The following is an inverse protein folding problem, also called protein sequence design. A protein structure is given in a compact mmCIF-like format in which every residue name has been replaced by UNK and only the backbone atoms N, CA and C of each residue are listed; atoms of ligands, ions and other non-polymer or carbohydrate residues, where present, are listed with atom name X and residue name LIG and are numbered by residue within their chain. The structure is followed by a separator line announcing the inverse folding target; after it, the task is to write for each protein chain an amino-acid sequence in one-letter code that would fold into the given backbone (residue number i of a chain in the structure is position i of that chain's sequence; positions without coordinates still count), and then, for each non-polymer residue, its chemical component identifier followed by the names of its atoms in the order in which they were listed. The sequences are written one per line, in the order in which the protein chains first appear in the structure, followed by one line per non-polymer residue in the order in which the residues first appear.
data_IF_100778360394
#
_entry.id   IF_100778360394
#
_cell.length_a   1.000
_cell.length_b   1.000
_cell.length_c   1.000
_cell.angle_alpha   90.00
_cell.angle_beta   90.00
_cell.angle_gamma   90.00
#
_symmetry.space_group_name_H-M   'P 1'
#
loop_
_entity.id
_entity.type
_entity.pdbx_description
1 polymer ?
#
# COMPACT_ATOMS: atom_id res chain seq x y z
N UNK A 1 17.12 2.60 26.72
CA UNK A 1 15.97 3.04 26.53
C UNK A 1 14.93 2.34 25.28
N UNK A 2 14.09 1.50 25.69
CA UNK A 2 13.13 1.15 25.09
C UNK A 2 12.21 2.34 24.44
N UNK A 3 12.12 2.22 22.71
CA UNK A 3 11.41 2.79 22.37
C UNK A 3 9.98 3.84 23.21
N UNK A 4 9.09 2.36 23.63
CA UNK A 4 7.98 2.87 24.31
C UNK A 4 7.97 3.18 25.47
N UNK A 5 9.62 3.71 26.24
CA UNK A 5 9.70 4.41 27.38
C UNK A 5 10.13 5.59 26.77
N UNK A 6 10.66 5.81 25.79
CA UNK A 6 11.06 6.94 25.12
C UNK A 6 10.09 7.76 25.14
N UNK A 7 9.03 7.29 24.32
CA UNK A 7 7.56 8.02 24.06
C UNK A 7 6.88 8.39 25.06
N UNK A 8 6.48 7.40 26.31
CA UNK A 8 6.32 7.74 27.32
C UNK A 8 6.87 9.07 28.27
N UNK A 9 7.97 8.97 27.92
CA UNK A 9 8.77 9.93 28.80
C UNK A 9 7.93 11.22 28.11
N UNK A 10 8.37 11.47 26.81
CA UNK A 10 8.04 12.64 26.22
C UNK A 10 6.81 12.97 26.55
N UNK A 11 5.26 12.15 26.56
CA UNK A 11 4.17 12.38 26.14
C UNK A 11 3.52 12.82 28.63
N UNK A 12 4.75 12.24 29.18
CA UNK A 12 4.34 13.47 30.63
C UNK A 12 5.60 14.75 30.41
N UNK A 13 6.28 14.87 29.81
CA UNK A 13 6.52 16.27 29.31
C UNK A 13 5.97 17.21 28.53
N UNK A 14 4.85 16.78 27.35
CA UNK A 14 3.97 17.27 26.74
C UNK A 14 3.03 17.63 27.61
N UNK A 15 2.55 16.67 28.48
CA UNK A 15 1.36 17.00 29.45
C UNK A 15 2.04 17.89 30.64
N UNK A 16 2.77 17.76 30.90
CA UNK A 16 3.44 18.76 32.22
C UNK A 16 3.47 20.27 31.36
N UNK A 17 3.39 20.30 30.35
CA UNK A 17 3.24 21.78 29.47
C UNK A 17 2.19 21.92 29.51
N UNK A 18 1.23 21.25 29.01
CA UNK A 18 -0.57 21.73 28.89
C UNK A 18 -0.56 21.87 30.27
N UNK A 19 -0.63 21.85 31.25
CA UNK A 19 -0.87 22.51 32.59
C UNK A 19 -0.55 24.44 32.71
N UNK A 20 -0.02 24.62 31.72
CA UNK A 20 0.21 25.97 31.58
C UNK A 20 -1.15 26.33 31.10
N UNK A 21 -2.36 26.00 30.65
CA UNK A 21 -3.66 26.49 30.55
C UNK A 21 -4.43 26.78 31.93
N UNK A 22 -4.25 26.62 32.95
CA UNK A 22 -4.69 27.05 34.30
C UNK A 22 -3.81 28.15 34.47
N UNK A 23 -4.10 29.25 34.53
CA UNK A 23 -3.30 30.77 34.27
C UNK A 23 -3.13 31.14 35.52
N UNK A 24 -3.75 30.65 36.71
CA UNK A 24 -3.41 30.68 38.39
C UNK A 24 -1.84 30.00 38.64
N UNK A 25 -2.31 28.63 38.54
CA UNK A 25 -1.02 27.71 38.64
C UNK A 25 0.32 28.14 37.78
N UNK A 26 0.07 28.61 36.35
CA UNK A 26 1.38 28.83 35.51
C UNK A 26 1.95 30.24 35.72
N UNK A 27 1.44 31.23 36.59
CA UNK A 27 1.86 32.53 37.12
C UNK A 27 2.51 31.94 38.01
N UNK A 28 2.36 30.65 39.19
CA UNK A 28 2.88 30.64 40.43
C UNK A 28 4.16 29.77 40.07
N UNK A 29 3.83 29.04 39.36
CA UNK A 29 5.04 27.90 38.59
C UNK A 29 6.37 28.93 38.20
N UNK A 30 5.92 29.65 37.07
CA UNK A 30 6.58 30.34 35.86
C UNK A 30 7.37 31.55 37.33
N UNK A 31 6.53 32.66 37.76
CA UNK A 31 7.28 33.46 38.81
C UNK A 31 8.62 32.89 39.87
N UNK A 32 8.27 31.23 40.49
CA UNK A 32 9.20 30.85 41.56
C UNK A 32 10.07 29.88 41.03
N UNK A 33 9.67 29.40 39.94
CA UNK A 33 10.49 28.18 39.41
C UNK A 33 10.83 28.23 37.43
N UNK A 34 10.61 28.72 37.07
CA UNK A 34 10.79 29.19 35.78
C UNK A 34 10.50 27.54 35.17
N UNK A 35 8.79 27.06 35.27
CA UNK A 35 8.68 26.02 35.03
C UNK A 35 8.54 26.05 33.59
N UNK A 36 8.39 26.72 32.73
CA UNK A 36 7.95 26.29 31.36
C UNK A 36 9.41 26.20 31.07
N UNK A 37 10.45 26.94 31.10
CA UNK A 37 11.68 26.86 31.08
C UNK A 37 12.59 25.45 30.79
N UNK A 38 12.15 25.36 32.64
CA UNK A 38 12.45 23.44 32.32
C UNK A 38 11.84 22.89 31.51
N UNK A 39 10.80 22.64 31.87
CA UNK A 39 9.97 21.45 30.34
C UNK A 39 10.46 21.61 29.27
N UNK A 40 10.83 22.99 28.50
CA UNK A 40 11.28 23.09 27.27
C UNK A 40 12.98 22.64 27.31
N UNK A 41 13.45 22.87 28.21
CA UNK A 41 15.28 22.74 27.92
C UNK A 41 15.13 20.92 28.78
N UNK A 42 14.08 20.06 28.84
CA UNK A 42 13.78 18.56 29.13
C UNK A 42 13.67 18.41 27.84
N UNK A 43 12.38 18.83 27.00
CA UNK A 43 11.89 18.52 25.96
C UNK A 43 13.31 18.70 24.53
N UNK A 44 14.03 19.76 24.72
CA UNK A 44 15.31 19.27 24.30
C UNK A 44 16.10 18.66 24.13
N UNK A 45 16.37 17.93 25.51
CA UNK A 45 17.18 17.36 26.21
C UNK A 45 16.91 15.78 25.40
N UNK A 46 15.59 15.61 25.44
CA UNK A 46 14.81 14.47 25.04
C UNK A 46 14.90 14.08 23.31
N UNK A 47 14.38 15.04 22.69
CA UNK A 47 14.76 15.60 21.30
C UNK A 47 16.16 15.17 20.74
N UNK A 48 17.53 15.70 21.46
CA UNK A 48 18.76 15.42 21.17
C UNK A 48 19.28 13.98 21.17
N UNK A 49 18.46 12.99 22.49
CA UNK A 49 18.77 12.16 22.63
C UNK A 49 17.70 10.96 21.45
N UNK A 50 16.78 11.42 21.28
CA UNK A 50 16.17 10.55 20.57
C UNK A 50 15.22 10.85 19.18
N UNK A 51 15.74 12.13 18.22
CA UNK A 51 15.33 12.35 17.27
C UNK A 51 15.93 11.58 15.91
N UNK A 52 17.14 10.89 16.24
CA UNK A 52 17.71 9.87 15.23
C UNK A 52 16.96 8.83 15.26
N UNK A 53 16.33 8.38 16.39
CA UNK A 53 15.42 7.14 16.35
C UNK A 53 13.88 7.34 15.75
N UNK A 54 13.14 8.28 15.49
CA UNK A 54 12.08 8.51 15.31
C UNK A 54 11.98 8.18 13.99
N UNK A 55 12.50 8.55 13.02
CA UNK A 55 11.63 8.02 11.73
C UNK A 55 11.92 6.43 11.89
N UNK A 56 12.94 5.59 12.30
CA UNK A 56 12.50 4.08 12.21
C UNK A 56 11.59 3.28 13.08
N UNK A 57 11.60 4.33 13.80
CA UNK A 57 9.68 3.95 15.00
C UNK A 57 8.78 3.93 13.92
N UNK A 58 8.74 5.18 13.69
CA UNK A 58 7.22 5.49 12.71
C UNK A 58 7.48 4.74 11.41
N UNK A 59 8.48 4.16 10.90
CA UNK A 59 8.65 2.90 9.28
C UNK A 59 8.38 1.98 10.13
N UNK A 60 8.81 1.40 11.14
CA UNK A 60 8.56 0.07 12.14
C UNK A 60 6.72 -0.29 12.70
N UNK A 61 6.36 1.14 13.23
CA UNK A 61 4.67 1.03 13.07
C UNK A 61 4.27 1.40 11.54
N UNK A 62 4.26 1.70 10.72
CA UNK A 62 4.07 1.92 9.44
C UNK A 62 3.43 0.10 8.87
N UNK A 63 5.20 -0.69 9.13
CA UNK A 63 5.17 -1.98 8.89
C UNK A 63 4.52 -3.00 9.01
N UNK A 64 4.14 -3.01 10.71
CA UNK A 64 3.11 -3.38 11.38
C UNK A 64 1.73 -2.83 11.04
N UNK A 65 1.44 -1.39 9.99
CA UNK A 65 -0.02 -1.40 10.26
C UNK A 65 -0.42 -2.13 8.74
N UNK A 66 1.03 -2.31 8.01
CA UNK A 66 0.50 -2.73 6.63
C UNK A 66 0.25 -4.06 6.65
N UNK A 67 1.05 -5.28 7.66
CA UNK A 67 1.07 -6.19 7.75
C UNK A 67 -0.51 -6.49 8.70
N UNK A 68 -0.62 -5.48 9.79
CA UNK A 68 -2.54 -5.98 10.19
C UNK A 68 -3.49 -5.74 9.11
N UNK A 69 -3.16 -4.88 7.94
CA UNK A 69 -4.24 -5.05 6.84
C UNK A 69 -4.26 -6.11 6.06
N UNK A 70 -2.88 -6.27 5.65
CA UNK A 70 -2.87 -7.69 5.06
C UNK A 70 -3.61 -8.68 5.87
N UNK A 71 -3.46 -9.24 6.39
CA UNK A 71 -3.86 -10.23 7.68
C UNK A 71 -5.24 -9.77 7.69
N UNK A 72 -5.89 -8.78 7.85
CA UNK A 72 -7.01 -8.44 8.02
C UNK A 72 -7.97 -8.68 6.42
N UNK A 73 -7.28 -8.77 5.33
CA UNK A 73 -7.56 -9.02 4.21
C UNK A 73 -7.67 -10.69 3.95
N UNK A 74 -6.82 -11.35 4.43
CA UNK A 74 -6.28 -12.36 4.33
C UNK A 74 -7.45 -13.58 4.98
N UNK A 75 -7.89 -13.02 6.53
CA UNK A 75 -9.24 -13.18 7.55
C UNK A 75 -10.59 -13.52 6.44
N UNK A 76 -10.60 -12.06 6.01
CA UNK A 76 -11.65 -11.86 5.25
C UNK A 76 -11.88 -12.85 4.13
N UNK A 77 -10.77 -13.70 3.29
CA UNK A 77 -11.37 -14.32 2.45
C UNK A 77 -10.25 -15.66 2.57
N UNK A 78 -10.88 -16.50 3.17
CA UNK A 78 -10.39 -17.62 3.73
C UNK A 78 -10.19 -18.68 2.49
N UNK A 79 -11.22 -18.37 0.92
CA UNK A 79 -10.63 -19.12 0.03
C UNK A 79 -9.72 -18.77 -0.72
N UNK A 80 -8.83 -17.49 -0.85
CA UNK A 80 -8.23 -17.54 -1.34
C UNK A 80 -6.51 -17.43 -1.27
N UNK A 81 -5.68 -17.99 -2.16
CA UNK A 81 -4.50 -18.98 -1.91
C UNK A 81 -3.29 -17.86 -2.08
N UNK A 82 -2.01 -18.21 -0.95
CA UNK A 82 -1.12 -17.11 -1.06
C UNK A 82 -0.21 -17.43 -2.72
N UNK A 83 0.19 -16.93 -3.80
CA UNK A 83 0.76 -17.34 -4.78
C UNK A 83 2.15 -17.78 -4.50
N UNK A 84 2.80 -18.89 -5.70
CA UNK A 84 4.06 -18.79 -5.18
C UNK A 84 5.03 -18.04 -6.67
N UNK A 85 5.71 -17.33 -5.51
CA UNK A 85 6.68 -16.47 -5.97
C UNK A 85 8.30 -17.22 -7.16
N UNK A 86 8.39 -17.41 -8.14
CA UNK A 86 9.60 -17.53 -8.77
C UNK A 86 10.76 -16.50 -8.74
N UNK A 87 12.13 -17.16 -8.83
CA UNK A 87 13.17 -16.01 -8.51
C UNK A 87 13.56 -16.43 -10.25
N UNK A 88 14.17 -17.53 -10.74
CA UNK A 88 14.64 -18.13 -11.71
C UNK A 88 14.40 -17.57 -13.17
N UNK A 89 12.94 -17.52 -13.82
CA UNK A 89 12.54 -17.21 -14.40
C UNK A 89 11.45 -16.13 -14.96
N UNK A 90 10.99 -15.36 -16.10
CA UNK A 90 9.78 -14.80 -15.76
C UNK A 90 8.89 -15.52 -16.24
N UNK A 91 7.44 -15.78 -15.33
CA UNK A 91 6.26 -16.39 -15.49
C UNK A 91 5.18 -15.46 -14.94
N UNK A 92 3.91 -15.71 -15.54
CA UNK A 92 2.84 -15.54 -15.11
C UNK A 92 1.87 -16.60 -15.01
N UNK A 93 1.49 -17.31 -14.01
CA UNK A 93 0.64 -18.16 -14.83
C UNK A 93 -0.16 -18.67 -13.77
N UNK A 94 -1.56 -18.54 -13.49
CA UNK A 94 -2.33 -18.83 -12.80
C UNK A 94 -3.80 -19.25 -13.33
N UNK A 95 -4.54 -20.43 -12.34
CA UNK A 95 -5.98 -21.01 -12.98
C UNK A 95 -7.12 -20.43 -11.86
N UNK A 96 -8.08 -20.20 -13.05
CA UNK A 96 -9.26 -19.74 -12.30
C UNK A 96 -8.95 -18.21 -11.10
N UNK A 97 -8.35 -17.33 -12.27
CA UNK A 97 -8.04 -16.05 -11.48
C UNK A 97 -9.82 -15.35 -11.43
N UNK A 98 -9.93 -14.87 -9.99
CA UNK A 98 -10.92 -14.14 -9.99
C UNK A 98 -11.14 -12.58 -9.24
N UNK A 99 -11.95 -11.69 -9.84
CA UNK A 99 -11.73 -10.25 -9.51
C UNK A 99 -11.83 -9.79 -8.24
N UNK A 100 -11.01 -9.30 -7.01
CA UNK A 100 -11.41 -9.70 -5.83
C UNK A 100 -12.46 -8.77 -5.08
N UNK A 101 -13.00 -7.63 -5.89
CA UNK A 101 -14.01 -6.81 -5.32
C UNK A 101 -15.24 -7.10 -6.42
N UNK A 102 -15.20 -8.31 -6.93
CA UNK A 102 -16.58 -8.71 -7.99
C UNK A 102 -17.26 -9.97 -6.78
N UNK A 103 -18.46 -9.70 -6.90
CA UNK A 103 -19.50 -10.44 -6.46
C UNK A 103 -19.15 -12.16 -6.66
N UNK A 104 -18.69 -12.49 -5.92
CA UNK A 104 -17.99 -14.70 -5.92
C UNK A 104 -19.33 -15.03 -7.24
N UNK A 105 -20.47 -14.73 -6.82
CA UNK A 105 -21.41 -15.95 -7.86
C UNK A 105 -21.38 -15.21 -9.07
N UNK A 106 -21.12 -14.28 -9.22
CA UNK A 106 -21.27 -13.51 -10.64
C UNK A 106 -20.27 -13.17 -11.32
N UNK A 107 -18.58 -13.71 -11.05
CA UNK A 107 -17.32 -13.64 -10.87
C UNK A 107 -17.16 -15.04 -11.95
N UNK A 108 -16.90 -14.68 -13.51
CA UNK A 108 -16.46 -15.26 -14.41
C UNK A 108 -14.76 -15.47 -14.15
N UNK A 109 -14.49 -16.74 -13.61
CA UNK A 109 -12.81 -16.75 -13.23
C UNK A 109 -11.65 -17.48 -14.54
N UNK A 110 -11.17 -16.68 -15.12
CA UNK A 110 -10.43 -17.31 -16.40
C UNK A 110 -8.93 -17.73 -15.79
N UNK A 111 -8.09 -17.93 -16.35
CA UNK A 111 -6.71 -18.38 -16.32
C UNK A 111 -5.78 -17.66 -17.00
N UNK A 112 -4.55 -17.40 -17.09
CA UNK A 112 -3.69 -16.83 -17.63
C UNK A 112 -2.42 -17.48 -18.12
N UNK A 113 -1.93 -17.77 -18.95
CA UNK A 113 -0.10 -18.55 -19.05
C UNK A 113 0.89 -17.66 -20.10
N UNK A 114 1.82 -17.54 -19.24
CA UNK A 114 2.73 -16.35 -20.03
C UNK A 114 4.26 -17.34 -19.40
N UNK A 115 4.76 -17.56 -19.96
CA UNK A 115 5.67 -18.41 -19.68
C UNK A 115 7.16 -17.62 -19.93
N UNK A 116 7.41 -16.71 -21.10
CA UNK A 116 8.31 -16.39 -21.69
C UNK A 116 8.49 -15.40 -21.91
N UNK A 117 9.91 -13.97 -22.21
CA UNK A 117 9.99 -12.70 -23.36
C UNK A 117 10.67 -13.22 -24.38
N UNK A 118 10.31 -12.28 -25.37
CA UNK A 118 9.14 -11.39 -25.36
C UNK A 118 8.11 -11.62 -25.77
N UNK A 119 6.94 -11.63 -25.06
CA UNK A 119 5.37 -11.95 -25.14
C UNK A 119 4.44 -10.64 -25.20
N UNK A 120 3.76 -10.73 -25.91
CA UNK A 120 2.43 -10.08 -25.73
C UNK A 120 0.38 -10.85 -25.88
N UNK A 121 -0.13 -10.58 -25.12
CA UNK A 121 -1.56 -11.30 -25.32
C UNK A 121 -2.32 -10.19 -26.40
N UNK A 122 -3.19 -10.33 -26.58
CA UNK A 122 -4.27 -9.85 -27.83
C UNK A 122 -5.94 -10.30 -27.42
N UNK A 123 -6.19 -9.20 -26.80
CA UNK A 123 -7.58 -9.88 -25.82
C UNK A 123 -8.77 -9.24 -27.17
N UNK A 124 -9.26 -10.18 -27.79
CA UNK A 124 -10.46 -9.86 -28.50
C UNK A 124 -11.77 -10.25 -27.94
N UNK A 125 -12.84 -9.27 -28.86
CA UNK A 125 -14.05 -9.86 -28.28
C UNK A 125 -14.87 -8.99 -28.41
N UNK A 126 -16.38 -8.79 -28.64
CA UNK A 126 -17.23 -7.80 -28.52
C UNK A 126 -17.57 -7.10 -27.25
N UNK A 127 -17.86 -5.82 -27.37
CA UNK A 127 -18.27 -4.69 -26.50
C UNK A 127 -19.46 -5.66 -25.17
N UNK A 128 -18.60 -4.71 -23.92
CA UNK A 128 -19.00 -5.74 -22.85
C UNK A 128 -18.68 -7.22 -22.33
N UNK A 129 -18.29 -7.80 -23.42
CA UNK A 129 -17.48 -8.97 -22.88
C UNK A 129 -16.79 -9.40 -21.81
N UNK A 130 -16.21 -8.67 -21.33
CA UNK A 130 -15.68 -8.54 -20.05
C UNK A 130 -13.69 -8.53 -20.41
N UNK A 131 -13.67 -7.85 -21.33
CA UNK A 131 -12.43 -7.99 -21.63
C UNK A 131 -11.51 -6.95 -20.38
N UNK A 132 -11.87 -5.76 -20.52
CA UNK A 132 -11.12 -5.01 -19.55
C UNK A 132 -11.39 -5.61 -17.75
N UNK A 133 -12.17 -6.32 -17.55
CA UNK A 133 -12.58 -6.78 -16.50
C UNK A 133 -11.78 -7.85 -16.19
N UNK A 134 -11.45 -8.62 -17.80
CA UNK A 134 -10.34 -9.92 -17.42
C UNK A 134 -8.74 -9.21 -16.71
N UNK A 135 -8.29 -7.96 -17.55
CA UNK A 135 -7.27 -7.13 -17.75
C UNK A 135 -7.14 -6.75 -16.25
N UNK A 136 -8.13 -6.22 -15.52
CA UNK A 136 -7.97 -5.63 -14.15
C UNK A 136 -7.64 -6.85 -13.14
N UNK A 137 -8.71 -7.80 -13.78
CA UNK A 137 -8.70 -9.25 -12.88
C UNK A 137 -6.77 -9.90 -12.50
N UNK A 138 -6.32 -10.08 -13.66
CA UNK A 138 -5.35 -10.27 -13.76
C UNK A 138 -3.41 -8.78 -13.44
N UNK A 139 -4.28 -7.76 -13.64
CA UNK A 139 -3.28 -6.95 -12.96
C UNK A 139 -3.48 -6.86 -11.43
N UNK A 140 -4.61 -7.01 -10.60
CA UNK A 140 -5.06 -6.69 -9.40
C UNK A 140 -4.25 -8.02 -8.51
N UNK A 141 -4.43 -9.10 -9.57
CA UNK A 141 -4.34 -10.45 -8.59
C UNK A 141 -2.30 -10.05 -8.80
N UNK A 142 -1.65 -10.10 -9.58
CA UNK A 142 -0.44 -9.80 -9.57
C UNK A 142 0.09 -9.02 -8.91
N UNK A 143 -0.36 -7.66 -8.33
CA UNK A 143 -0.12 -6.70 -7.97
C UNK A 143 0.13 -7.31 -6.32
N UNK A 144 -1.78 -8.10 -6.09
CA UNK A 144 -1.53 -8.51 -4.64
C UNK A 144 -0.43 -9.83 -4.36
N UNK A 145 -0.34 -10.81 -5.04
CA UNK A 145 0.80 -11.48 -5.51
C UNK A 145 2.59 -10.23 -5.09
N UNK A 146 2.66 -9.31 -5.99
CA UNK A 146 3.75 -9.19 -5.75
C UNK A 146 4.07 -8.14 -4.15
N UNK A 147 3.00 -7.95 -3.19
CA UNK A 147 3.31 -7.45 -2.31
C UNK A 147 3.25 -8.16 -0.81
N UNK A 148 2.59 -9.87 -1.49
CA UNK A 148 2.80 -11.42 -0.64
C UNK A 148 1.30 -11.07 0.36
N UNK A 149 0.31 -10.41 -0.28
CA UNK A 149 -1.22 -10.80 -0.09
C UNK A 149 -1.56 -11.89 -1.09
N UNK A 150 -2.61 -12.72 -0.33
CA UNK A 150 -3.40 -13.89 -1.11
C UNK A 150 -4.34 -13.37 -2.08
N UNK A 151 -4.54 -14.14 -3.09
CA UNK A 151 -4.94 -13.71 -4.72
C UNK A 151 -6.26 -14.71 -4.87
N UNK A 152 -7.48 -14.43 -5.33
CA UNK A 152 -8.51 -15.18 -5.57
C UNK A 152 -8.27 -16.40 -6.67
N UNK A 153 -7.61 -17.12 -6.61
CA UNK A 153 -7.01 -18.05 -7.58
C UNK A 153 -7.35 -19.75 -7.18
N UNK A 154 -7.59 -20.36 -7.95
CA UNK A 154 -6.92 -21.76 -7.30
C UNK A 154 -5.62 -21.84 -7.39
N UNK A 155 -4.62 -21.62 -8.74
CA UNK A 155 -3.56 -21.64 -8.24
C UNK A 155 -2.64 -20.53 -9.04
N UNK A 156 -1.34 -19.76 -8.34
CA UNK A 156 -0.86 -18.62 -9.21
C UNK A 156 0.93 -18.84 -9.06
N UNK A 157 1.40 -18.53 -9.80
CA UNK A 157 2.55 -18.76 -9.59
C UNK A 157 3.10 -17.73 -10.78
N UNK A 158 3.98 -16.61 -9.85
CA UNK A 158 4.35 -14.99 -10.82
C UNK A 158 5.65 -15.38 -10.80
N UNK A 159 6.52 -14.54 -11.27
CA UNK A 159 8.05 -13.84 -11.26
C UNK A 159 7.70 -12.32 -11.31
N UNK A 160 8.28 -11.64 -10.09
CA UNK A 160 8.03 -10.45 -9.72
C UNK A 160 8.61 -9.66 -10.97
N UNK A 161 7.75 -8.43 -11.50
CA UNK A 161 8.36 -7.58 -12.14
C UNK A 161 7.54 -6.00 -12.62
N UNK A 162 7.86 -5.16 -12.85
CA UNK A 162 7.48 -3.73 -12.55
C UNK A 162 6.07 -4.03 -13.97
N UNK A 163 4.79 -3.94 -12.77
CA UNK A 163 3.46 -3.60 -13.52
C UNK A 163 3.43 -2.08 -13.95
N UNK A 164 3.06 -2.04 -15.19
CA UNK A 164 2.52 -1.49 -16.14
C UNK A 164 1.36 -0.99 -16.99
N UNK A 165 0.18 -0.01 -15.98
CA UNK A 165 -0.86 0.17 -17.32
C UNK A 165 -1.79 1.06 -17.45
N UNK A 166 -2.39 0.69 -18.59
CA UNK A 166 -2.63 2.12 -19.30
C UNK A 166 -4.02 1.97 -19.21
N UNK A 167 -5.11 2.38 -18.46
CA UNK A 167 -7.36 1.99 -18.75
C UNK A 167 -7.43 3.31 -18.73
N UNK A 168 -8.00 3.64 -20.32
CA UNK A 168 -8.77 5.06 -20.36
C UNK A 168 -10.31 4.85 -20.06
N UNK A 169 -10.80 5.61 -19.51
CA UNK A 169 -12.16 5.11 -19.39
C UNK A 169 -13.33 5.78 -20.09
N UNK A 170 -12.74 7.39 -20.98
CA UNK A 170 -13.44 8.58 -21.09
C UNK A 170 -13.17 8.20 -22.80
N UNK A 171 -14.13 8.45 -23.24
CA UNK A 171 -14.24 8.31 -24.39
C UNK A 171 -14.30 10.31 -24.57
N UNK A 172 -13.09 10.95 -24.86
CA UNK A 172 -13.28 12.86 -25.65
C UNK A 172 -13.48 12.02 -26.88
N UNK A 173 -14.37 12.83 -27.34
CA UNK A 173 -15.31 12.48 -29.12
C UNK A 173 -14.37 13.96 -29.66
N UNK A 174 -13.27 14.76 -28.99
CA UNK A 174 -12.47 16.10 -29.31
C UNK A 174 -11.37 15.59 -29.77
N UNK A 175 -10.67 14.67 -29.67
CA UNK A 175 -8.95 14.59 -30.16
C UNK A 175 -9.27 13.61 -31.21
N UNK A 176 -9.00 14.02 -32.82
CA UNK A 176 -8.75 13.56 -33.85
C UNK A 176 -7.24 12.33 -33.45
N UNK A 177 -6.67 12.23 -33.23
CA UNK A 177 -5.86 11.03 -32.99
C UNK A 177 -6.42 9.43 -32.61
N UNK A 178 -6.04 8.90 -33.62
CA UNK A 178 -5.75 7.48 -32.78
C UNK A 178 -5.85 7.13 -31.50
N UNK A 179 -6.82 6.99 -30.64
CA UNK A 179 -6.38 6.00 -29.25
C UNK A 179 -5.64 5.12 -28.95
N UNK A 180 -5.40 4.34 -30.14
CA UNK A 180 -3.85 3.51 -29.48
C UNK A 180 -2.41 4.08 -30.11
N UNK A 181 -2.54 5.40 -30.56
CA UNK A 181 -1.25 6.32 -30.72
C UNK A 181 -1.20 6.97 -29.79
N UNK A 182 -2.18 7.72 -28.83
CA UNK A 182 -1.97 8.45 -27.46
C UNK A 182 -1.40 7.54 -26.43
N UNK A 183 -2.25 6.27 -26.55
CA UNK A 183 -1.71 5.69 -25.55
C UNK A 183 -0.27 4.73 -25.87
N UNK A 184 0.26 4.40 -26.67
CA UNK A 184 1.29 4.10 -27.36
C UNK A 184 3.01 5.17 -26.84
N UNK A 185 2.38 6.45 -27.16
CA UNK A 185 3.37 7.28 -26.84
C UNK A 185 3.63 7.51 -25.10
N UNK A 186 2.00 7.74 -24.23
CA UNK A 186 2.34 7.53 -22.99
C UNK A 186 3.06 6.22 -22.27
N UNK A 187 2.67 5.23 -23.38
CA UNK A 187 3.90 3.75 -22.81
C UNK A 187 5.44 3.91 -23.16
N UNK A 188 5.95 4.79 -24.21
CA UNK A 188 7.14 5.12 -23.86
C UNK A 188 7.41 5.82 -23.25
N UNK A 189 6.94 6.90 -22.75
CA UNK A 189 7.48 7.94 -21.73
C UNK A 189 7.38 7.43 -20.24
N UNK A 190 7.16 6.14 -20.09
CA UNK A 190 7.42 5.66 -18.76
C UNK A 190 8.50 4.71 -18.57
#
# INVERSE_FOLDING_TARGET
QTASQAVRQLSKLMNALDQRSNLLMSTILNGLIFWELRQVMRIEKWKETHASDLPRWIETIGEIDAYCSLATFTYNHPDYIFPKISSQSFHLRAEALGHPLMNRNKCVRNGIDIDKRPFFIIITGANMAGKSTYLRTVGINYLLACIGAPVWAKQMEIYPARLVTSLRTSDSLTDNESYFFAELLSLIHI
#
